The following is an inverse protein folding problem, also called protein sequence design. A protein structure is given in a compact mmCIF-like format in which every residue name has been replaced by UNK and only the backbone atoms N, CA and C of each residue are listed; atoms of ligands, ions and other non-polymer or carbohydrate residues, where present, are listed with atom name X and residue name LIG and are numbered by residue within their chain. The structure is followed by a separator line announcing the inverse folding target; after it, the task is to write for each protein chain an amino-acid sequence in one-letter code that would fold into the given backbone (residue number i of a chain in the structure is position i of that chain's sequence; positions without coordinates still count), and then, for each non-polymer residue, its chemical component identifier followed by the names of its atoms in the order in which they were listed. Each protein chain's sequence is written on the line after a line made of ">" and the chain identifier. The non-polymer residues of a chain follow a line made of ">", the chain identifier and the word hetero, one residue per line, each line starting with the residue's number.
data_IF_241387937100
#
_entry.id   IF_241387937100
#
_cell.length_a   1.000
_cell.length_b   1.000
_cell.length_c   1.000
_cell.angle_alpha   90.00
_cell.angle_beta   90.00
_cell.angle_gamma   90.00
#
_symmetry.space_group_name_H-M   'P 1'
#
loop_
_entity.id
_entity.type
_entity.pdbx_description
1 polymer ?
#
# COMPACT_ATOMS: atom_id res chain seq x y z
N UNK A 1 1.62 -15.52 6.65
CA UNK A 1 1.83 -14.56 7.50
C UNK A 1 2.87 -14.13 6.98
N UNK A 2 4.17 -14.56 7.14
CA UNK A 2 5.66 -14.08 6.26
C UNK A 2 5.84 -14.40 5.00
N UNK A 3 4.99 -15.55 4.57
CA UNK A 3 5.38 -15.57 3.36
C UNK A 3 4.14 -14.50 2.19
N UNK A 4 3.40 -14.21 2.42
CA UNK A 4 2.20 -13.05 2.03
C UNK A 4 2.41 -11.92 1.83
N UNK A 5 3.88 -11.60 3.15
CA UNK A 5 4.66 -10.12 3.09
C UNK A 5 5.58 -10.66 1.50
N UNK A 6 6.56 -11.69 1.98
CA UNK A 6 7.74 -11.68 0.57
C UNK A 6 7.18 -11.39 -0.64
N UNK A 7 5.66 -12.04 -0.70
CA UNK A 7 5.04 -11.94 -2.41
C UNK A 7 4.78 -10.24 -2.97
N UNK A 8 4.13 -10.27 -1.51
CA UNK A 8 4.03 -8.93 -2.14
C UNK A 8 4.84 -7.80 -2.22
N UNK A 9 5.63 -7.88 -1.49
CA UNK A 9 7.20 -7.11 -1.70
C UNK A 9 7.88 -7.15 -2.87
N UNK A 10 7.55 -8.52 -3.27
CA UNK A 10 8.66 -8.82 -4.75
C UNK A 10 7.66 -7.94 -5.54
N UNK A 11 6.17 -8.62 -5.98
CA UNK A 11 5.46 -8.08 -6.53
C UNK A 11 5.28 -6.86 -7.01
N UNK A 12 5.66 -5.92 -5.97
CA UNK A 12 5.59 -4.52 -6.22
C UNK A 12 7.38 -3.79 -6.18
N UNK A 13 8.15 -4.35 -6.45
CA UNK A 13 9.07 -4.44 -6.86
C UNK A 13 8.91 -4.32 -8.38
N UNK A 14 8.60 -5.38 -8.69
CA UNK A 14 8.78 -5.79 -10.02
C UNK A 14 7.28 -4.34 -10.97
N UNK A 15 6.39 -4.30 -9.96
CA UNK A 15 5.56 -2.95 -10.57
C UNK A 15 6.37 -1.67 -10.43
N UNK A 16 7.00 -1.58 -9.52
CA UNK A 16 7.64 0.14 -10.11
C UNK A 16 8.62 -0.10 -10.80
N UNK A 17 9.25 -1.48 -10.91
CA UNK A 17 10.33 -1.20 -12.56
C UNK A 17 9.15 -0.72 -13.58
N UNK A 18 8.01 -1.22 -13.76
CA UNK A 18 7.38 -0.73 -14.97
C UNK A 18 6.22 0.60 -14.81
N UNK A 19 6.48 0.91 -13.74
CA UNK A 19 5.46 1.98 -13.41
C UNK A 19 6.14 3.32 -12.49
N UNK A 20 6.26 4.42 -12.65
CA UNK A 20 6.84 5.62 -11.87
C UNK A 20 6.52 5.97 -11.01
N UNK A 21 5.65 5.69 -10.09
CA UNK A 21 4.44 5.96 -9.24
C UNK A 21 3.35 4.72 -9.18
N UNK A 22 3.40 4.17 -7.65
CA UNK A 22 2.66 3.25 -7.12
C UNK A 22 2.25 3.78 -5.91
N UNK A 23 0.38 3.75 -5.60
CA UNK A 23 0.01 3.42 -5.11
C UNK A 23 -0.87 2.91 -4.09
N UNK A 24 -0.84 2.76 -3.05
CA UNK A 24 -0.89 1.32 -2.03
C UNK A 24 -2.13 1.43 -1.01
N UNK A 25 -3.08 1.37 -0.99
CA UNK A 25 -3.99 1.22 0.08
C UNK A 25 -3.91 0.04 1.52
N UNK A 26 -4.16 0.37 2.04
CA UNK A 26 -4.78 -0.94 3.29
C UNK A 26 -5.28 -0.48 4.49
N UNK A 27 -6.01 -1.25 5.05
CA UNK A 27 -7.31 -1.13 5.47
C UNK A 27 -7.01 -2.09 7.34
N UNK A 28 -7.43 -1.33 8.16
CA UNK A 28 -7.69 -2.32 9.48
C UNK A 28 -6.15 -3.08 9.80
N UNK A 29 -5.80 -3.95 9.97
CA UNK A 29 -4.54 -4.93 10.46
C UNK A 29 -3.67 -5.06 9.18
N UNK A 30 -4.10 -4.83 7.86
CA UNK A 30 -3.28 -4.73 7.06
C UNK A 30 -2.27 -3.55 6.73
N UNK A 31 -2.62 -2.47 7.47
CA UNK A 31 -2.17 -1.15 7.45
C UNK A 31 -0.49 -1.37 8.18
N UNK A 32 -0.44 -2.50 9.02
CA UNK A 32 1.17 -2.80 9.73
C UNK A 32 1.90 -3.25 8.38
N UNK A 33 1.57 -4.20 7.71
CA UNK A 33 1.80 -4.78 6.81
C UNK A 33 2.64 -3.87 5.77
N UNK A 34 1.68 -3.22 5.27
CA UNK A 34 1.96 -2.09 4.06
C UNK A 34 3.22 -1.04 4.44
N UNK A 35 2.71 -0.74 5.43
CA UNK A 35 3.82 0.43 6.25
C UNK A 35 5.28 -0.46 6.38
N UNK A 36 5.55 -1.68 6.83
CA UNK A 36 6.57 -2.31 6.72
C UNK A 36 6.93 -2.66 5.62
N UNK A 37 6.45 -2.77 4.23
CA UNK A 37 6.61 -3.04 3.04
C UNK A 37 7.74 -1.49 1.95
N UNK A 38 6.73 -0.85 2.49
CA UNK A 38 7.21 0.43 2.72
C UNK A 38 8.47 1.05 3.08
N UNK A 39 8.39 0.26 4.33
CA UNK A 39 9.93 0.80 5.24
C UNK A 39 10.67 0.44 4.08
N UNK A 40 11.19 -1.27 4.88
CA UNK A 40 11.70 -2.19 3.42
C UNK A 40 12.05 -1.25 2.02
N UNK A 41 11.46 -1.12 1.43
CA UNK A 41 11.59 -1.01 -0.05
C UNK A 41 12.21 0.78 -0.23
N UNK A 42 12.10 1.28 0.65
CA UNK A 42 12.73 2.57 1.20
C UNK A 42 14.01 2.11 1.94
N UNK A 43 14.28 1.43 2.70
CA UNK A 43 15.88 0.92 3.65
C UNK A 43 16.38 0.92 2.22
N UNK A 44 15.88 -0.17 1.24
CA UNK A 44 17.05 -0.49 0.06
C UNK A 44 17.09 0.23 -0.85
N UNK A 45 16.69 1.57 -0.73
CA UNK A 45 16.88 2.87 -1.50
C UNK A 45 16.11 2.52 -2.94
N UNK A 46 15.29 1.60 -2.88
CA UNK A 46 14.30 1.35 -4.20
C UNK A 46 12.95 1.84 -4.43
N UNK A 47 12.22 2.50 -3.73
CA UNK A 47 11.48 3.52 -3.62
C UNK A 47 11.58 4.54 -2.51
N UNK A 48 11.18 5.78 -3.12
CA UNK A 48 10.78 7.11 -2.42
C UNK A 48 9.28 7.76 -1.85
N UNK A 49 8.96 7.75 -0.43
CA UNK A 49 7.64 8.08 0.02
C UNK A 49 7.65 9.39 -0.85
N UNK A 50 6.18 9.59 -1.50
CA UNK A 50 5.26 10.79 -2.00
C UNK A 50 4.43 11.95 -1.46
N UNK A 51 4.11 10.52 -0.92
CA UNK A 51 2.73 11.32 0.11
C UNK A 51 1.93 10.09 1.07
N UNK A 52 1.60 10.33 2.05
CA UNK A 52 0.56 9.64 3.07
C UNK A 52 -0.80 10.40 3.55
N UNK A 53 -1.68 9.86 3.32
CA UNK A 53 -2.92 9.78 3.30
C UNK A 53 -3.94 8.99 4.29
N UNK A 54 -4.42 8.92 5.31
CA UNK A 54 -5.24 8.69 6.35
C UNK A 54 -6.36 9.17 5.94
N UNK A 55 -7.78 7.94 5.56
CA UNK A 55 -9.27 7.71 5.33
C UNK A 55 -9.85 7.38 6.66
N UNK A 56 -10.56 7.92 7.57
CA UNK A 56 -11.71 6.88 8.01
C UNK A 56 -12.88 6.40 7.06
N UNK A 57 -13.02 5.20 7.22
CA UNK A 57 -14.42 4.59 6.28
C UNK A 57 -15.26 4.36 8.08
N UNK A 58 -16.48 4.73 7.91
CA UNK A 58 -17.83 4.08 8.59
C UNK A 58 -18.16 2.58 7.65
N UNK A 59 -17.74 1.68 8.42
CA UNK A 59 -18.56 0.28 7.94
C UNK A 59 -19.47 0.25 8.83
N UNK A 60 -21.09 0.37 7.90
CA UNK A 60 -22.28 -0.38 8.68
C UNK A 60 -22.53 -1.75 8.56
N UNK A 61 -22.30 -2.09 9.42
CA UNK A 61 -22.77 -3.40 9.67
C UNK A 61 -23.90 -3.93 9.59
N UNK A 62 -24.74 -3.96 8.10
CA UNK A 62 -26.23 -4.68 8.33
C UNK A 62 -26.24 -6.43 8.74
N UNK A 63 -26.16 -6.05 9.92
CA UNK A 63 -26.64 -7.08 10.56
C UNK A 63 -27.50 -7.71 10.50
N UNK A 64 -28.46 -8.40 9.76
CA UNK A 64 -29.67 -8.79 9.45
C UNK A 64 -30.37 -9.97 10.91
N UNK A 65 -30.66 -9.50 11.52
CA UNK A 65 -32.25 -10.72 12.10
C UNK A 65 -32.21 -10.55 13.74
N UNK A 66 -31.68 -10.04 14.95
CA UNK A 66 -31.76 -10.00 15.83
C UNK A 66 -31.83 -8.62 16.77
N UNK A 67 -32.65 -7.90 17.59
CA UNK A 67 -32.55 -6.67 18.55
C UNK A 67 -31.65 -7.11 19.56
N UNK A 68 -30.03 -6.89 19.29
CA UNK A 68 -29.69 -6.80 20.18
C UNK A 68 -28.56 -5.59 20.21
N UNK A 69 -29.03 -4.15 21.21
CA UNK A 69 -28.27 -3.01 21.71
C UNK A 69 -26.82 -2.96 21.46
N UNK A 70 -26.52 -2.95 20.54
CA UNK A 70 -25.33 -1.59 21.04
C UNK A 70 -24.87 -1.55 19.50
N UNK A 71 -24.79 -0.05 19.45
CA UNK A 71 -24.05 0.35 17.72
C UNK A 71 -22.39 -0.20 17.76
N UNK A 72 -22.32 -1.18 17.00
CA UNK A 72 -20.93 -1.67 16.92
C UNK A 72 -20.54 -0.94 15.82
N UNK A 73 -20.08 0.28 15.90
CA UNK A 73 -19.06 0.99 15.05
C UNK A 73 -18.04 0.88 14.73
N UNK A 74 -18.20 -0.18 13.61
CA UNK A 74 -16.64 -0.73 13.24
C UNK A 74 -15.87 0.43 12.20
N UNK A 75 -15.39 1.36 12.67
CA UNK A 75 -14.48 2.39 12.16
C UNK A 75 -13.60 1.66 12.11
N UNK A 76 -13.45 1.42 10.52
CA UNK A 76 -12.04 0.74 10.17
C UNK A 76 -10.82 2.40 8.87
N UNK A 77 -9.88 2.36 9.42
CA UNK A 77 -8.38 3.46 8.82
C UNK A 77 -8.29 2.56 7.83
N UNK A 78 -8.12 3.46 6.56
CA UNK A 78 -7.78 3.49 5.45
C UNK A 78 -6.20 4.44 5.33
N UNK A 79 -5.06 3.24 4.97
CA UNK A 79 -4.17 4.12 4.76
C UNK A 79 -3.66 4.24 3.50
N UNK A 80 -3.61 5.44 2.66
CA UNK A 80 -3.20 5.72 1.41
C UNK A 80 -1.56 5.89 1.38
N UNK A 81 -0.35 5.16 0.75
CA UNK A 81 0.99 5.06 0.66
C UNK A 81 1.07 5.22 -1.02
N UNK A 82 1.52 6.66 -1.68
CA UNK A 82 2.41 6.97 -2.56
C UNK A 82 3.49 7.25 -2.60
N UNK A 83 4.29 6.32 -3.48
CA UNK A 83 5.69 5.78 -3.71
C UNK A 83 5.85 6.27 -5.27
N UNK A 84 7.13 6.66 -4.84
CA UNK A 84 7.85 7.07 -6.21
C UNK A 84 8.90 5.93 -6.74
N UNK A 85 9.02 5.12 -7.74
CA UNK A 85 10.37 4.28 -8.16
C UNK A 85 11.30 5.49 -8.01
N UNK A 86 12.61 4.38 -7.36
CA UNK A 86 13.60 5.13 -7.60
C UNK A 86 14.81 4.06 -7.93
N UNK A 87 14.16 3.39 -9.19
CA UNK A 87 14.88 2.53 -10.55
C UNK A 87 15.48 3.93 -11.64
N UNK A 88 16.47 4.88 -11.32
CA UNK A 88 16.84 5.49 -12.00
C UNK A 88 16.68 4.91 -13.65
N UNK A 89 15.60 5.60 -14.29
CA UNK A 89 14.86 4.70 -15.54
C UNK A 89 15.70 5.91 -16.71
N UNK A 90 17.28 5.95 -16.55
CA UNK A 90 17.68 6.77 -17.76
C UNK A 90 18.11 4.96 -18.90
N UNK A 91 16.79 5.46 -19.26
CA UNK A 91 16.65 4.12 -20.74
C UNK A 91 17.57 5.63 -21.63
N UNK A 92 19.11 5.19 -21.76
CA UNK A 92 19.81 5.51 -22.58
C UNK A 92 19.01 5.04 -23.47
N UNK A 93 18.82 5.51 -24.28
CA UNK A 93 17.99 5.16 -25.96
C UNK A 93 19.55 5.34 -26.81
N UNK A 94 20.58 4.58 -26.82
CA UNK A 94 21.58 4.58 -27.42
C UNK A 94 21.17 4.74 -28.79
N UNK A 95 21.82 5.73 -28.84
CA UNK A 95 21.25 6.73 -30.10
C UNK A 95 20.95 5.89 -31.42
N UNK A 96 19.82 5.87 -32.35
CA UNK A 96 20.11 5.42 -33.49
C UNK A 96 19.74 6.99 -34.32
N UNK A 97 20.98 7.74 -34.35
CA UNK A 97 21.70 8.19 -35.21
C UNK A 97 22.89 8.72 -35.60
#
# INVERSE_FOLDING_TARGET
>A
MFDDLVAAYLSLQRYMQQHNEVELSALGMAIATVVTIAEILKNNGLAVEKKITTSTVDIREETGGRPVQKAKVNTLNIIHYKIRSNYDVEIHVCGFR
#
